data_IF_780671247418
#
_entry.id   IF_780671247418
#
_cell.length_a   1.000
_cell.length_b   1.000
_cell.length_c   1.000
_cell.angle_alpha   90.00
_cell.angle_beta   90.00
_cell.angle_gamma   90.00
#
_symmetry.space_group_name_H-M   'P 1'
#
loop_
_entity.id
_entity.type
_entity.pdbx_description
1 polymer ?
2 non-polymer ?
3 non-polymer ?
4 water ?
#
# COMPACT_ATOMS: atom_id res chain seq x y z
N UNK A 12 -16.67 -5.85 19.23
CA UNK A 12 -15.42 -5.89 18.40
C UNK A 12 -14.14 -5.73 19.28
N UNK A 13 -13.41 -6.83 19.54
CA UNK A 13 -12.20 -6.79 20.38
C UNK A 13 -11.02 -6.10 19.67
N UNK A 14 -10.35 -5.13 20.34
CA UNK A 14 -9.12 -4.60 19.76
C UNK A 14 -8.10 -5.69 19.42
N UNK A 15 -7.34 -5.46 18.36
CA UNK A 15 -6.39 -6.43 17.89
C UNK A 15 -5.11 -6.51 18.74
N UNK A 16 -4.51 -7.72 18.84
CA UNK A 16 -3.33 -8.00 19.69
C UNK A 16 -2.00 -7.63 19.08
N UNK A 17 -1.21 -6.83 19.78
CA UNK A 17 0.17 -6.55 19.40
C UNK A 17 1.11 -7.75 19.49
N UNK A 18 1.88 -8.01 18.44
CA UNK A 18 2.89 -9.05 18.48
C UNK A 18 4.25 -8.37 18.54
N UNK A 19 5.00 -8.61 19.62
CA UNK A 19 6.36 -8.11 19.73
C UNK A 19 7.26 -9.07 18.99
N UNK A 20 8.13 -8.55 18.13
CA UNK A 20 9.01 -9.43 17.37
C UNK A 20 10.50 -9.34 17.78
N UNK A 21 10.85 -8.25 18.43
CA UNK A 21 12.22 -7.93 18.77
C UNK A 21 12.16 -6.71 19.69
N UNK A 22 13.02 -6.69 20.71
CA UNK A 22 13.14 -5.57 21.67
C UNK A 22 13.73 -4.30 21.08
N UNK A 23 13.31 -3.17 21.61
CA UNK A 23 13.85 -1.85 21.28
C UNK A 23 15.41 -1.70 21.50
N UNK A 24 16.00 -0.72 20.81
CA UNK A 24 17.41 -0.21 20.95
C UNK A 24 18.56 -1.21 20.84
N UNK A 27 22.74 1.21 20.73
CA UNK A 27 22.84 1.99 19.50
C UNK A 27 21.73 3.06 19.45
N UNK A 28 22.00 4.26 18.84
CA UNK A 28 20.94 5.27 18.67
C UNK A 28 20.11 5.01 17.39
N UNK A 29 18.79 5.13 17.52
CA UNK A 29 17.85 4.66 16.52
C UNK A 29 16.53 5.37 16.75
N UNK A 30 15.70 5.46 15.73
CA UNK A 30 14.35 5.99 15.93
C UNK A 30 13.30 4.91 15.72
N UNK A 31 12.24 4.96 16.53
CA UNK A 31 11.10 4.05 16.44
C UNK A 31 9.99 4.83 15.77
N UNK A 32 9.25 4.19 14.84
CA UNK A 32 7.98 4.77 14.36
C UNK A 32 7.09 3.66 13.80
N UNK A 33 5.83 4.02 13.62
CA UNK A 33 4.78 3.07 13.26
C UNK A 33 4.28 3.42 11.85
N UNK A 34 3.94 2.40 11.08
CA UNK A 34 3.46 2.62 9.70
C UNK A 34 2.17 1.84 9.54
N UNK A 35 1.12 2.52 9.03
CA UNK A 35 -0.19 1.87 8.74
C UNK A 35 -0.32 1.76 7.20
N UNK A 36 -0.79 0.62 6.74
CA UNK A 36 -1.18 0.43 5.33
C UNK A 36 -2.61 -0.10 5.31
N UNK A 37 -3.52 0.61 4.68
CA UNK A 37 -4.94 0.26 4.79
C UNK A 37 -5.70 0.56 3.48
N UNK A 38 -6.34 -0.45 2.89
CA UNK A 38 -7.25 -0.14 1.75
C UNK A 38 -8.67 0.05 2.34
N UNK A 39 -9.27 1.25 2.21
CA UNK A 39 -10.50 1.62 2.89
C UNK A 39 -11.77 1.13 2.20
N UNK A 40 -11.59 0.61 0.97
CA UNK A 40 -12.71 0.27 0.04
C UNK A 40 -13.53 1.50 -0.41
N UNK A 41 -13.26 2.00 -1.64
CA UNK A 41 -13.95 3.24 -2.04
C UNK A 41 -15.43 3.00 -2.25
N UNK A 42 -16.17 4.09 -2.12
CA UNK A 42 -17.61 4.03 -2.26
C UNK A 42 -18.04 3.45 -3.63
N UNK A 43 -17.32 3.82 -4.68
CA UNK A 43 -17.63 3.39 -6.04
C UNK A 43 -17.78 1.87 -6.15
N UNK A 44 -16.94 1.13 -5.44
CA UNK A 44 -16.91 -0.28 -5.63
C UNK A 44 -17.55 -1.03 -4.51
N UNK A 45 -18.05 -0.33 -3.49
CA UNK A 45 -18.78 -0.97 -2.38
C UNK A 45 -20.25 -1.18 -2.79
N UNK A 46 -20.48 -2.19 -3.62
CA UNK A 46 -21.82 -2.52 -4.18
C UNK A 46 -22.39 -3.81 -3.64
N UNK A 47 -23.72 -3.91 -3.68
CA UNK A 47 -24.39 -5.17 -3.38
C UNK A 47 -23.97 -6.25 -4.35
N UNK A 48 -23.63 -5.90 -5.58
CA UNK A 48 -23.16 -6.90 -6.53
C UNK A 48 -21.87 -7.56 -6.04
N UNK A 49 -20.94 -6.74 -5.56
CA UNK A 49 -19.67 -7.28 -5.05
C UNK A 49 -19.78 -7.82 -3.61
N UNK A 50 -20.62 -7.19 -2.79
CA UNK A 50 -20.66 -7.52 -1.37
C UNK A 50 -22.08 -7.79 -0.96
N UNK A 51 -22.67 -8.85 -1.51
CA UNK A 51 -24.13 -9.07 -1.41
C UNK A 51 -24.50 -9.58 -0.05
N UNK A 52 -23.49 -9.85 0.79
CA UNK A 52 -23.66 -10.41 2.11
C UNK A 52 -23.65 -9.33 3.17
N UNK A 53 -23.44 -8.10 2.75
CA UNK A 53 -23.43 -6.98 3.67
C UNK A 53 -24.60 -6.08 3.33
N UNK A 54 -25.42 -5.70 4.35
CA UNK A 54 -26.62 -4.90 4.07
C UNK A 54 -26.25 -3.57 3.50
N UNK A 55 -27.13 -3.02 2.66
CA UNK A 55 -26.90 -1.71 2.05
C UNK A 55 -26.66 -0.57 3.02
N UNK A 56 -27.32 -0.60 4.18
CA UNK A 56 -27.12 0.46 5.15
C UNK A 56 -25.69 0.39 5.70
N UNK A 57 -25.12 -0.82 5.72
CA UNK A 57 -23.76 -1.00 6.21
C UNK A 57 -22.69 -0.72 5.14
N UNK A 58 -23.09 -0.76 3.87
CA UNK A 58 -22.18 -0.50 2.75
C UNK A 58 -22.12 0.99 2.53
N UNK A 59 -23.20 1.68 2.84
CA UNK A 59 -23.30 3.09 2.54
C UNK A 59 -22.10 3.86 3.07
N UNK A 60 -21.59 4.81 2.29
CA UNK A 60 -20.42 5.57 2.71
C UNK A 60 -20.62 6.43 3.96
N UNK A 61 -21.82 6.99 4.16
CA UNK A 61 -22.10 7.85 5.32
C UNK A 61 -21.93 7.04 6.59
N UNK A 62 -22.29 5.77 6.50
CA UNK A 62 -22.08 4.84 7.56
C UNK A 62 -20.62 4.33 7.67
N UNK A 63 -20.09 3.74 6.59
CA UNK A 63 -18.74 3.14 6.58
C UNK A 63 -17.62 4.12 6.87
N UNK A 64 -17.72 5.37 6.48
CA UNK A 64 -16.60 6.25 6.64
C UNK A 64 -16.30 6.46 8.15
N UNK A 65 -17.32 6.31 8.97
CA UNK A 65 -17.13 6.42 10.43
C UNK A 65 -16.19 5.33 10.94
N UNK A 66 -16.49 4.09 10.61
CA UNK A 66 -15.63 2.99 10.98
C UNK A 66 -14.22 3.07 10.39
N UNK A 67 -14.09 3.65 9.18
CA UNK A 67 -12.78 3.72 8.54
C UNK A 67 -11.97 4.79 9.34
N UNK A 68 -12.56 5.94 9.58
CA UNK A 68 -11.88 6.99 10.34
C UNK A 68 -11.51 6.54 11.77
N UNK A 69 -12.37 5.72 12.36
CA UNK A 69 -12.12 5.12 13.64
C UNK A 69 -10.92 4.19 13.62
N UNK A 70 -10.88 3.29 12.64
CA UNK A 70 -9.72 2.48 12.45
C UNK A 70 -8.44 3.29 12.31
N UNK A 71 -8.50 4.38 11.55
CA UNK A 71 -7.25 5.07 11.30
C UNK A 71 -6.82 5.79 12.60
N UNK A 72 -7.80 6.42 13.26
CA UNK A 72 -7.56 7.14 14.52
C UNK A 72 -6.97 6.20 15.58
N UNK A 73 -7.57 5.03 15.77
CA UNK A 73 -7.12 4.06 16.76
C UNK A 73 -5.73 3.45 16.51
N UNK A 74 -5.37 3.25 15.24
CA UNK A 74 -4.01 2.84 14.92
C UNK A 74 -2.98 3.91 15.24
N UNK A 75 -3.38 5.14 15.12
CA UNK A 75 -2.53 6.28 15.45
C UNK A 75 -1.07 6.17 14.90
N UNK A 76 -0.94 5.73 13.65
CA UNK A 76 0.36 5.53 13.05
C UNK A 76 1.06 6.87 12.82
N UNK A 77 2.38 6.87 12.89
CA UNK A 77 3.19 8.04 12.56
C UNK A 77 3.14 8.30 11.02
N UNK A 78 3.10 7.19 10.27
CA UNK A 78 2.96 7.20 8.79
C UNK A 78 1.77 6.35 8.34
N UNK A 79 0.85 6.96 7.57
CA UNK A 79 -0.33 6.22 7.09
C UNK A 79 -0.34 6.15 5.55
N UNK A 80 -0.48 4.95 5.01
CA UNK A 80 -0.66 4.77 3.56
C UNK A 80 -2.03 4.16 3.30
N UNK A 81 -2.84 4.95 2.62
CA UNK A 81 -4.20 4.53 2.26
C UNK A 81 -4.26 4.27 0.73
N UNK A 82 -5.04 3.25 0.36
CA UNK A 82 -5.57 3.01 -1.04
C UNK A 82 -7.06 3.11 -1.10
N UNK A 83 -7.59 3.38 -2.30
CA UNK A 83 -9.00 3.60 -2.57
C UNK A 83 -9.54 4.80 -1.86
N UNK A 84 -8.70 5.82 -1.76
CA UNK A 84 -9.16 7.08 -1.32
C UNK A 84 -9.78 7.85 -2.48
N UNK A 85 -11.05 8.25 -2.33
CA UNK A 85 -11.76 8.90 -3.40
C UNK A 85 -11.33 10.31 -3.30
N UNK A 86 -11.04 10.89 -4.44
CA UNK A 86 -10.64 12.29 -4.52
C UNK A 86 -11.37 13.29 -3.59
N UNK A 87 -12.68 13.41 -3.73
CA UNK A 87 -13.40 14.38 -2.93
C UNK A 87 -13.36 14.02 -1.39
N UNK A 88 -13.32 12.73 -1.07
CA UNK A 88 -13.12 12.29 0.33
C UNK A 88 -11.74 12.62 0.91
N UNK A 89 -10.68 12.60 0.08
CA UNK A 89 -9.38 13.02 0.56
C UNK A 89 -9.51 14.44 1.08
N UNK A 90 -10.13 15.29 0.29
CA UNK A 90 -10.12 16.70 0.61
C UNK A 90 -11.16 17.12 1.65
N UNK A 91 -12.28 16.43 1.77
CA UNK A 91 -13.30 16.90 2.68
C UNK A 91 -13.33 16.05 3.99
N UNK A 92 -12.69 14.88 3.98
CA UNK A 92 -12.78 13.98 5.12
C UNK A 92 -11.39 13.63 5.63
N UNK A 93 -10.62 12.87 4.84
CA UNK A 93 -9.39 12.26 5.32
C UNK A 93 -8.34 13.31 5.76
N UNK A 94 -8.10 14.32 4.90
CA UNK A 94 -7.10 15.33 5.17
C UNK A 94 -7.47 16.35 6.31
N UNK A 95 -8.72 16.86 6.32
CA UNK A 95 -9.12 17.77 7.37
C UNK A 95 -9.10 17.08 8.74
N UNK A 96 -9.60 15.84 8.81
CA UNK A 96 -9.64 15.12 10.07
C UNK A 96 -8.25 14.73 10.54
N UNK A 97 -7.41 14.27 9.62
CA UNK A 97 -6.07 13.96 10.00
C UNK A 97 -5.18 15.19 10.28
N UNK A 98 -5.50 16.36 9.72
CA UNK A 98 -4.80 17.56 10.12
C UNK A 98 -5.02 17.83 11.61
N UNK A 99 -6.26 17.62 12.08
CA UNK A 99 -6.66 17.82 13.49
C UNK A 99 -5.93 16.91 14.41
N UNK A 100 -5.41 15.81 13.89
CA UNK A 100 -4.55 14.94 14.64
C UNK A 100 -3.07 15.21 14.35
N UNK A 101 -2.74 16.34 13.76
CA UNK A 101 -1.32 16.70 13.53
C UNK A 101 -0.57 16.02 12.38
N UNK A 102 -1.32 15.53 11.37
CA UNK A 102 -0.70 14.91 10.18
C UNK A 102 -0.69 15.93 9.09
N UNK A 103 0.26 15.81 8.18
CA UNK A 103 0.02 16.37 6.86
C UNK A 103 -0.15 15.21 5.87
N UNK A 104 -0.57 15.53 4.65
CA UNK A 104 -0.77 14.45 3.67
C UNK A 104 -0.39 14.80 2.23
N UNK A 105 -0.21 13.76 1.41
CA UNK A 105 -0.09 13.90 -0.04
C UNK A 105 -1.00 12.85 -0.71
N UNK A 106 -1.76 13.26 -1.72
CA UNK A 106 -2.74 12.39 -2.42
C UNK A 106 -2.57 12.54 -3.91
N UNK A 107 -2.68 11.44 -4.64
CA UNK A 107 -2.83 11.60 -6.08
C UNK A 107 -3.89 10.62 -6.57
N UNK A 108 -4.86 11.08 -7.39
CA UNK A 108 -5.83 10.13 -7.99
C UNK A 108 -5.29 9.40 -9.20
N UNK A 109 -5.85 8.24 -9.50
CA UNK A 109 -5.73 7.67 -10.83
C UNK A 109 -6.34 8.57 -11.94
N UNK A 110 -6.04 8.26 -13.21
CA UNK A 110 -6.86 8.78 -14.30
C UNK A 110 -6.81 10.29 -14.49
N UNK A 111 -5.74 10.95 -14.05
CA UNK A 111 -5.80 12.40 -14.20
C UNK A 111 -5.82 12.82 -15.69
N UNK A 112 -5.21 12.04 -16.56
CA UNK A 112 -5.20 12.42 -18.00
C UNK A 112 -6.50 11.99 -18.75
N UNK A 113 -7.35 11.17 -18.11
CA UNK A 113 -8.58 10.74 -18.73
C UNK A 113 -9.55 11.87 -18.71
N UNK A 114 -10.41 11.92 -19.72
CA UNK A 114 -11.43 12.96 -19.82
C UNK A 114 -12.71 12.44 -19.18
N UNK A 115 -13.33 13.27 -18.34
CA UNK A 115 -14.52 12.87 -17.58
C UNK A 115 -15.26 14.11 -17.05
N UNK A 116 -16.50 13.97 -16.58
CA UNK A 116 -17.24 15.08 -15.94
C UNK A 116 -16.63 15.51 -14.59
N UNK A 117 -16.94 16.73 -14.17
CA UNK A 117 -16.53 17.23 -12.85
C UNK A 117 -17.01 16.31 -11.77
N UNK A 118 -18.24 15.85 -11.88
CA UNK A 118 -18.79 14.88 -10.95
C UNK A 118 -17.97 13.60 -10.82
N UNK A 119 -17.71 12.98 -11.97
CA UNK A 119 -16.88 11.79 -12.05
C UNK A 119 -15.50 12.03 -11.47
N UNK A 120 -14.92 13.20 -11.73
CA UNK A 120 -13.56 13.47 -11.23
C UNK A 120 -13.50 13.34 -9.66
N UNK A 121 -14.58 13.72 -9.00
CA UNK A 121 -14.64 13.69 -7.51
C UNK A 121 -14.59 12.26 -6.99
N UNK A 122 -15.08 11.32 -7.79
CA UNK A 122 -15.13 9.95 -7.32
C UNK A 122 -14.04 9.02 -7.71
N UNK A 123 -13.03 9.54 -8.40
CA UNK A 123 -11.91 8.70 -8.84
C UNK A 123 -11.08 8.47 -7.59
N UNK A 124 -10.60 7.25 -7.41
CA UNK A 124 -9.80 7.00 -6.18
C UNK A 124 -8.30 7.03 -6.48
N UNK A 125 -7.51 7.14 -5.42
CA UNK A 125 -6.10 7.00 -5.57
C UNK A 125 -5.41 6.68 -4.26
N UNK A 126 -4.16 7.10 -4.15
CA UNK A 126 -3.32 6.65 -3.03
C UNK A 126 -2.97 7.88 -2.23
N UNK A 127 -2.94 7.76 -0.89
CA UNK A 127 -2.57 8.90 -0.04
C UNK A 127 -1.51 8.45 0.98
N UNK A 128 -0.57 9.34 1.25
CA UNK A 128 0.37 9.11 2.36
C UNK A 128 0.18 10.23 3.36
N UNK A 129 -0.02 9.85 4.64
CA UNK A 129 -0.06 10.87 5.70
C UNK A 129 1.11 10.63 6.66
N UNK A 130 1.63 11.72 7.22
CA UNK A 130 2.76 11.66 8.17
C UNK A 130 2.55 12.70 9.30
N UNK A 131 2.94 12.31 10.52
CA UNK A 131 2.86 13.23 11.69
C UNK A 131 3.91 14.33 11.58
N UNK A 132 3.47 15.60 11.49
CA UNK A 132 4.38 16.71 11.25
C UNK A 132 5.38 16.98 12.38
N UNK A 133 5.13 16.43 13.57
CA UNK A 133 6.05 16.57 14.73
C UNK A 133 7.25 15.67 14.54
N UNK A 134 7.08 14.59 13.78
CA UNK A 134 8.14 13.64 13.61
C UNK A 134 8.82 13.69 12.22
N UNK A 135 8.18 14.35 11.25
CA UNK A 135 8.59 14.27 9.84
C UNK A 135 8.37 15.56 9.10
N UNK A 136 9.27 15.84 8.17
CA UNK A 136 9.04 16.96 7.26
C UNK A 136 9.19 16.47 5.82
N UNK A 137 8.23 16.85 4.97
CA UNK A 137 8.19 16.38 3.57
C UNK A 137 9.18 17.19 2.79
N UNK A 138 10.06 16.47 2.10
CA UNK A 138 11.08 17.08 1.24
C UNK A 138 10.63 17.11 -0.24
N UNK A 139 10.06 16.01 -0.72
CA UNK A 139 9.53 15.90 -2.08
C UNK A 139 8.36 14.92 -2.07
N UNK A 140 7.51 15.07 -3.09
CA UNK A 140 6.36 14.22 -3.33
C UNK A 140 6.34 13.91 -4.81
N UNK A 141 5.99 12.67 -5.14
CA UNK A 141 5.97 12.20 -6.52
C UNK A 141 4.78 11.30 -6.78
N UNK A 142 4.26 11.37 -7.99
CA UNK A 142 3.31 10.38 -8.46
C UNK A 142 3.93 9.56 -9.60
N UNK A 143 3.77 8.22 -9.51
CA UNK A 143 4.21 7.33 -10.58
C UNK A 143 2.99 6.75 -11.33
N UNK A 144 2.83 7.18 -12.60
CA UNK A 144 1.74 6.72 -13.48
C UNK A 144 2.18 5.49 -14.24
N UNK A 145 1.70 4.32 -13.85
CA UNK A 145 2.22 3.13 -14.44
C UNK A 145 1.96 3.12 -15.99
N UNK A 146 0.84 3.69 -16.44
CA UNK A 146 0.50 3.58 -17.87
C UNK A 146 1.52 4.34 -18.69
N UNK A 147 1.91 5.51 -18.20
CA UNK A 147 2.94 6.30 -18.83
C UNK A 147 4.30 5.65 -18.84
N UNK A 148 4.69 5.02 -17.75
CA UNK A 148 5.97 4.34 -17.70
C UNK A 148 5.94 3.08 -18.62
N UNK A 149 4.79 2.42 -18.68
CA UNK A 149 4.68 1.28 -19.59
C UNK A 149 4.86 1.78 -21.07
N UNK A 150 4.11 2.81 -21.42
CA UNK A 150 4.10 3.36 -22.79
C UNK A 150 5.54 3.76 -23.15
N UNK A 151 6.22 4.48 -22.24
CA UNK A 151 7.57 4.95 -22.46
C UNK A 151 8.61 3.81 -22.59
N UNK A 152 8.29 2.62 -22.10
CA UNK A 152 9.23 1.52 -22.19
C UNK A 152 8.72 0.32 -22.96
N UNK A 153 7.74 0.52 -23.83
CA UNK A 153 7.16 -0.64 -24.52
C UNK A 153 8.10 -1.19 -25.62
N UNK A 154 9.06 -0.38 -26.09
CA UNK A 154 10.09 -0.73 -27.10
C UNK A 154 9.72 -1.94 -27.89
N UNK A 155 8.74 -1.84 -28.79
CA UNK A 155 8.31 -3.04 -29.51
C UNK A 155 8.08 -4.30 -28.65
N UNK A 156 7.19 -4.16 -27.66
CA UNK A 156 6.52 -5.30 -27.07
C UNK A 156 5.04 -4.97 -27.19
N UNK A 157 4.30 -5.78 -27.93
CA UNK A 157 2.85 -5.60 -28.09
C UNK A 157 2.12 -5.78 -26.74
N UNK A 158 2.56 -6.75 -25.96
CA UNK A 158 2.03 -7.04 -24.62
C UNK A 158 2.14 -5.84 -23.69
N UNK A 159 3.29 -5.15 -23.70
CA UNK A 159 3.51 -3.99 -22.83
C UNK A 159 2.45 -3.02 -23.17
N UNK A 160 2.14 -2.94 -24.45
CA UNK A 160 1.24 -1.94 -24.93
C UNK A 160 -0.22 -2.35 -24.74
N UNK A 161 -0.57 -3.59 -25.11
CA UNK A 161 -1.92 -4.06 -25.04
C UNK A 161 -2.38 -4.25 -23.59
N UNK A 162 -1.54 -4.90 -22.81
CA UNK A 162 -1.96 -5.37 -21.48
C UNK A 162 -1.53 -4.43 -20.39
N UNK A 163 -0.36 -3.80 -20.52
CA UNK A 163 0.21 -3.03 -19.37
C UNK A 163 -0.19 -1.57 -19.42
N UNK A 164 0.03 -0.95 -20.59
CA UNK A 164 -0.26 0.47 -20.78
C UNK A 164 -1.72 0.82 -20.58
N UNK A 165 -2.61 -0.13 -20.88
CA UNK A 165 -4.04 0.14 -20.82
C UNK A 165 -4.55 0.11 -19.38
N UNK A 166 -3.64 -0.10 -18.45
CA UNK A 166 -4.04 -0.15 -17.02
C UNK A 166 -3.58 1.10 -16.24
N UNK A 167 -4.62 1.77 -15.75
CA UNK A 167 -4.62 3.07 -15.19
C UNK A 167 -4.06 3.24 -13.72
N UNK A 168 -3.43 2.21 -13.17
CA UNK A 168 -2.93 2.21 -11.75
C UNK A 168 -1.74 3.15 -11.46
N UNK A 169 -1.65 3.60 -10.21
CA UNK A 169 -0.61 4.59 -9.79
C UNK A 169 0.06 4.17 -8.46
N UNK A 170 1.22 4.75 -8.19
CA UNK A 170 1.83 4.75 -6.83
C UNK A 170 2.21 6.18 -6.52
N UNK A 171 2.36 6.52 -5.23
CA UNK A 171 2.78 7.87 -4.86
C UNK A 171 3.99 7.59 -3.97
N UNK A 172 4.89 8.55 -3.85
CA UNK A 172 6.02 8.39 -2.97
C UNK A 172 6.34 9.74 -2.40
N UNK A 173 6.79 9.78 -1.14
CA UNK A 173 7.15 11.06 -0.51
C UNK A 173 8.55 10.96 0.06
N UNK A 174 9.36 12.01 -0.03
CA UNK A 174 10.67 11.94 0.67
C UNK A 174 10.50 12.77 1.93
N UNK A 175 10.77 12.12 3.06
CA UNK A 175 10.63 12.75 4.35
C UNK A 175 11.97 12.92 5.08
N UNK A 176 12.09 14.03 5.78
CA UNK A 176 13.17 14.25 6.72
C UNK A 176 12.70 13.80 8.11
N UNK A 177 13.41 12.81 8.68
CA UNK A 177 13.06 12.25 10.00
C UNK A 177 13.70 13.13 11.09
N UNK A 178 12.90 13.74 11.94
CA UNK A 178 13.46 14.71 12.93
C UNK A 178 14.50 14.11 13.88
N UNK A 179 15.59 14.85 14.08
CA UNK A 179 16.76 14.33 14.82
C UNK A 179 16.40 13.92 16.22
N UNK A 180 15.53 14.73 16.82
CA UNK A 180 15.12 14.48 18.17
C UNK A 180 14.27 13.19 18.36
N UNK A 181 14.20 12.36 17.33
CA UNK A 181 13.67 10.99 17.46
C UNK A 181 14.73 9.93 17.67
N UNK A 182 16.02 10.23 17.51
CA UNK A 182 17.01 9.15 17.58
C UNK A 182 17.65 8.91 18.96
N UNK A 194 18.72 16.35 7.06
CA UNK A 194 19.88 15.49 7.32
C UNK A 194 19.56 13.99 7.18
N UNK A 195 18.64 13.47 7.99
CA UNK A 195 18.26 12.05 7.86
C UNK A 195 16.97 11.90 7.03
N UNK A 196 17.03 11.14 5.95
CA UNK A 196 15.89 11.08 5.05
C UNK A 196 15.24 9.71 5.03
N UNK A 197 13.95 9.68 4.67
CA UNK A 197 13.23 8.42 4.52
C UNK A 197 12.32 8.54 3.28
N UNK A 198 12.24 7.49 2.50
CA UNK A 198 11.22 7.53 1.44
C UNK A 198 10.09 6.55 1.79
N UNK A 199 8.86 7.05 1.76
CA UNK A 199 7.69 6.18 1.90
C UNK A 199 6.97 6.09 0.54
N UNK A 200 6.74 4.86 0.10
CA UNK A 200 6.05 4.68 -1.17
C UNK A 200 4.79 3.86 -0.94
N UNK A 201 3.73 4.25 -1.63
CA UNK A 201 2.39 3.66 -1.47
C UNK A 201 1.80 3.39 -2.86
N UNK A 202 1.51 2.15 -3.18
CA UNK A 202 0.94 1.88 -4.53
C UNK A 202 -0.26 0.92 -4.50
N UNK A 203 -1.06 0.85 -5.58
CA UNK A 203 -2.22 -0.04 -5.62
C UNK A 203 -2.26 -0.57 -7.06
N UNK A 204 -1.98 -1.86 -7.18
CA UNK A 204 -1.73 -2.57 -8.47
C UNK A 204 -3.01 -3.12 -9.08
N UNK A 205 -2.95 -3.43 -10.37
CA UNK A 205 -4.16 -3.87 -11.06
C UNK A 205 -4.71 -5.08 -10.29
N UNK A 206 -6.03 -5.29 -10.32
CA UNK A 206 -6.71 -6.30 -9.47
C UNK A 206 -6.80 -7.70 -10.09
N UNK A 207 -6.97 -7.71 -11.41
CA UNK A 207 -7.45 -8.91 -12.10
C UNK A 207 -6.53 -10.13 -11.91
N UNK A 208 -7.09 -11.26 -11.36
CA UNK A 208 -6.31 -12.49 -11.15
C UNK A 208 -5.67 -13.01 -12.40
N UNK A 209 -6.26 -12.69 -13.56
CA UNK A 209 -5.69 -13.22 -14.78
C UNK A 209 -4.56 -12.34 -15.27
N UNK A 210 -4.17 -11.34 -14.47
CA UNK A 210 -3.12 -10.38 -14.88
C UNK A 210 -1.85 -10.30 -14.00
N UNK A 211 -1.30 -11.47 -13.68
CA UNK A 211 -0.09 -11.57 -12.86
C UNK A 211 1.09 -10.85 -13.53
N UNK A 212 1.16 -10.92 -14.87
CA UNK A 212 2.19 -10.17 -15.60
C UNK A 212 2.07 -8.69 -15.39
N UNK A 213 0.87 -8.15 -15.47
CA UNK A 213 0.73 -6.72 -15.25
C UNK A 213 1.14 -6.32 -13.80
N UNK A 214 0.74 -7.14 -12.83
CA UNK A 214 0.97 -6.85 -11.40
C UNK A 214 2.48 -6.80 -11.17
N UNK A 215 3.17 -7.75 -11.77
CA UNK A 215 4.61 -7.87 -11.62
C UNK A 215 5.35 -6.71 -12.31
N UNK A 216 4.94 -6.42 -13.55
CA UNK A 216 5.49 -5.27 -14.25
C UNK A 216 5.22 -3.96 -13.56
N UNK A 217 3.99 -3.73 -13.09
CA UNK A 217 3.72 -2.52 -12.33
C UNK A 217 4.64 -2.35 -11.09
N UNK A 218 4.93 -3.44 -10.39
CA UNK A 218 5.77 -3.50 -9.18
C UNK A 218 7.19 -3.17 -9.56
N UNK A 219 7.66 -3.81 -10.63
CA UNK A 219 8.99 -3.49 -11.18
C UNK A 219 9.11 -2.05 -11.60
N UNK A 220 8.13 -1.51 -12.32
CA UNK A 220 8.13 -0.08 -12.66
C UNK A 220 8.11 0.87 -11.48
N UNK A 221 7.25 0.57 -10.48
CA UNK A 221 7.24 1.36 -9.26
C UNK A 221 8.62 1.41 -8.61
N UNK A 222 9.18 0.24 -8.37
CA UNK A 222 10.48 0.13 -7.64
C UNK A 222 11.59 0.87 -8.42
N UNK A 223 11.69 0.65 -9.75
CA UNK A 223 12.76 1.36 -10.52
C UNK A 223 12.51 2.84 -10.53
N UNK A 224 11.25 3.25 -10.60
CA UNK A 224 10.92 4.66 -10.55
C UNK A 224 11.22 5.28 -9.19
N UNK A 225 11.03 4.52 -8.11
CA UNK A 225 11.38 4.94 -6.75
C UNK A 225 12.92 5.09 -6.64
N UNK A 226 13.65 4.10 -7.15
CA UNK A 226 15.09 4.24 -7.25
C UNK A 226 15.56 5.52 -7.94
N UNK A 227 14.92 5.94 -9.04
CA UNK A 227 15.29 7.23 -9.64
C UNK A 227 15.04 8.36 -8.69
N UNK A 228 13.92 8.33 -7.99
CA UNK A 228 13.61 9.36 -7.01
C UNK A 228 14.75 9.43 -5.99
N UNK A 229 15.16 8.27 -5.47
CA UNK A 229 16.27 8.15 -4.52
C UNK A 229 17.54 8.94 -4.88
N UNK A 230 18.05 8.83 -6.11
CA UNK A 230 19.09 9.78 -6.54
C UNK A 230 18.50 11.12 -6.98
N UNK A 231 18.69 12.13 -6.13
CA UNK A 231 17.98 13.41 -6.18
C UNK A 231 17.21 13.51 -4.87
N UNK A 245 22.62 6.15 0.75
CA UNK A 245 21.28 5.90 0.24
C UNK A 245 20.19 5.85 1.35
N UNK A 246 19.08 6.48 1.03
CA UNK A 246 17.89 6.62 1.87
C UNK A 246 17.11 5.30 2.05
N UNK A 247 16.74 4.95 3.31
CA UNK A 247 15.88 3.79 3.57
C UNK A 247 14.46 3.96 2.97
N UNK A 248 13.85 2.83 2.64
CA UNK A 248 12.52 2.82 1.99
C UNK A 248 11.51 2.05 2.84
N UNK A 249 10.33 2.65 3.02
CA UNK A 249 9.19 1.88 3.46
C UNK A 249 8.22 1.77 2.28
N UNK A 250 7.85 0.56 1.90
CA UNK A 250 6.99 0.40 0.71
C UNK A 250 5.68 -0.22 1.15
N UNK A 251 4.61 0.57 1.10
CA UNK A 251 3.30 0.02 1.42
C UNK A 251 2.54 -0.24 0.11
N UNK A 252 1.84 -1.37 0.00
CA UNK A 252 0.94 -1.52 -1.17
C UNK A 252 -0.10 -2.57 -1.02
N UNK A 253 -1.24 -2.28 -1.65
CA UNK A 253 -2.15 -3.33 -2.03
C UNK A 253 -1.63 -3.82 -3.37
N UNK A 254 -0.99 -4.99 -3.37
CA UNK A 254 -0.43 -5.55 -4.53
C UNK A 254 -1.33 -6.49 -5.30
N UNK A 255 -2.48 -6.87 -4.74
CA UNK A 255 -3.37 -7.84 -5.35
C UNK A 255 -2.62 -9.14 -5.69
N UNK A 256 -1.61 -9.44 -4.86
CA UNK A 256 -0.74 -10.58 -5.12
C UNK A 256 -0.47 -11.35 -3.82
N UNK A 257 -0.56 -12.67 -3.88
CA UNK A 257 -0.36 -13.55 -2.72
C UNK A 257 1.12 -13.75 -2.42
N UNK A 258 1.45 -14.25 -1.20
CA UNK A 258 2.89 -14.32 -0.89
C UNK A 258 3.69 -15.23 -1.81
N UNK A 259 3.06 -16.17 -2.49
CA UNK A 259 3.81 -17.08 -3.38
C UNK A 259 3.93 -16.58 -4.83
N UNK A 260 3.59 -15.32 -5.09
CA UNK A 260 3.62 -14.77 -6.45
C UNK A 260 5.01 -14.27 -6.90
N UNK A 261 5.14 -14.05 -8.22
CA UNK A 261 6.32 -13.36 -8.76
C UNK A 261 6.52 -11.99 -8.15
N UNK A 262 5.41 -11.27 -7.91
CA UNK A 262 5.47 -9.91 -7.31
C UNK A 262 6.20 -9.94 -5.97
N UNK A 263 5.81 -10.91 -5.13
CA UNK A 263 6.36 -10.95 -3.78
C UNK A 263 7.79 -11.50 -3.80
N UNK A 264 8.05 -12.44 -4.68
CA UNK A 264 9.38 -12.99 -4.83
C UNK A 264 10.36 -11.90 -5.27
N UNK A 265 9.90 -11.04 -6.17
CA UNK A 265 10.70 -9.95 -6.71
C UNK A 265 11.09 -8.95 -5.61
N UNK A 266 10.09 -8.44 -4.89
CA UNK A 266 10.36 -7.52 -3.78
C UNK A 266 11.23 -8.15 -2.66
N UNK A 267 11.02 -9.43 -2.38
CA UNK A 267 11.62 -10.12 -1.23
C UNK A 267 13.04 -10.60 -1.50
N UNK A 268 13.30 -11.06 -2.72
CA UNK A 268 14.62 -11.59 -3.06
C UNK A 268 15.50 -10.61 -3.83
N UNK A 269 15.07 -9.37 -3.97
CA UNK A 269 15.87 -8.37 -4.69
C UNK A 269 15.92 -8.57 -6.19
N UNK A 270 15.12 -9.50 -6.71
CA UNK A 270 14.99 -9.71 -8.16
C UNK A 270 14.13 -10.90 -8.55
N UNK A 271 13.86 -11.03 -9.85
CA UNK A 271 13.26 -12.25 -10.45
C UNK A 271 13.86 -12.63 -11.81
N UNK A 272 13.70 -13.92 -12.14
CA UNK A 272 14.00 -14.48 -13.45
C UNK A 272 13.11 -13.81 -14.49
N UNK A 273 13.71 -13.41 -15.61
CA UNK A 273 12.95 -12.77 -16.68
C UNK A 273 12.06 -13.71 -17.46
N UNK A 274 12.10 -15.00 -17.13
CA UNK A 274 11.10 -15.94 -17.63
C UNK A 274 10.20 -16.50 -16.54
N UNK A 275 10.05 -15.80 -15.42
CA UNK A 275 9.09 -16.22 -14.40
C UNK A 275 7.75 -16.55 -15.08
N UNK A 276 7.08 -17.60 -14.64
CA UNK A 276 5.78 -17.95 -15.14
C UNK A 276 4.73 -16.82 -15.07
N UNK A 277 4.89 -15.90 -14.12
CA UNK A 277 3.94 -14.78 -13.98
C UNK A 277 3.95 -13.83 -15.17
N UNK A 278 5.02 -13.87 -15.95
CA UNK A 278 5.12 -13.06 -17.16
C UNK A 278 4.32 -13.53 -18.38
N UNK A 279 3.96 -14.82 -18.42
CA UNK A 279 3.17 -15.39 -19.54
C UNK A 279 3.17 -14.59 -20.88
N UNK A 285 12.37 -8.67 -23.15
CA UNK A 285 13.40 -7.68 -23.54
C UNK A 285 13.25 -6.27 -22.89
N UNK A 286 12.09 -5.65 -23.12
CA UNK A 286 11.79 -4.36 -22.50
C UNK A 286 11.83 -4.38 -20.94
N UNK A 287 11.78 -5.58 -20.34
CA UNK A 287 11.83 -5.74 -18.88
C UNK A 287 13.09 -5.18 -18.24
N UNK A 288 14.21 -5.24 -18.97
CA UNK A 288 15.48 -4.80 -18.42
C UNK A 288 15.50 -3.30 -18.21
N UNK A 289 14.55 -2.59 -18.81
CA UNK A 289 14.35 -1.16 -18.60
C UNK A 289 14.13 -0.84 -17.11
N UNK A 290 13.74 -1.86 -16.35
CA UNK A 290 13.38 -1.70 -14.93
C UNK A 290 14.38 -2.34 -13.98
N UNK A 291 15.45 -2.90 -14.55
CA UNK A 291 16.54 -3.53 -13.79
C UNK A 291 17.51 -2.48 -13.31
N UNK A 292 17.90 -2.57 -12.02
CA UNK A 292 18.81 -1.62 -11.35
C UNK A 292 18.91 -1.90 -9.86
N UNK A 300 20.74 -10.77 -18.67
CA UNK A 300 21.55 -11.71 -17.88
C UNK A 300 20.64 -12.78 -17.24
N UNK A 301 19.33 -12.64 -17.47
CA UNK A 301 18.35 -13.61 -17.02
C UNK A 301 17.51 -13.09 -15.87
N UNK A 302 17.95 -12.03 -15.21
CA UNK A 302 17.32 -11.56 -13.98
C UNK A 302 17.08 -10.07 -13.96
N UNK A 303 15.89 -9.68 -13.50
CA UNK A 303 15.61 -8.28 -13.26
C UNK A 303 15.91 -8.03 -11.80
N UNK A 304 16.60 -6.93 -11.54
CA UNK A 304 17.30 -6.72 -10.30
C UNK A 304 16.88 -5.42 -9.64
N UNK A 305 16.75 -5.41 -8.32
CA UNK A 305 16.66 -4.11 -7.63
C UNK A 305 17.65 -4.07 -6.49
N UNK A 306 18.05 -2.88 -6.09
CA UNK A 306 19.10 -2.75 -5.08
C UNK A 306 18.55 -2.48 -3.71
N UNK A 307 17.24 -2.51 -3.57
CA UNK A 307 16.69 -2.40 -2.24
C UNK A 307 16.87 -3.79 -1.67
N UNK A 308 16.84 -3.90 -0.36
CA UNK A 308 16.97 -5.20 0.28
C UNK A 308 15.81 -5.22 1.23
N UNK A 309 14.68 -5.74 0.75
CA UNK A 309 13.40 -5.51 1.42
C UNK A 309 12.96 -6.75 2.14
N UNK A 310 12.17 -6.52 3.19
CA UNK A 310 11.61 -7.57 3.99
C UNK A 310 10.14 -7.20 4.27
N UNK A 311 9.25 -8.19 4.24
CA UNK A 311 7.87 -7.89 4.63
C UNK A 311 7.76 -7.82 6.15
N UNK A 312 7.15 -6.76 6.69
CA UNK A 312 6.92 -6.67 8.13
C UNK A 312 6.14 -7.86 8.71
N UNK A 313 5.36 -8.54 7.86
CA UNK A 313 4.44 -9.57 8.29
C UNK A 313 4.84 -10.90 7.72
N UNK A 314 6.10 -11.04 7.34
CA UNK A 314 6.55 -12.29 6.73
C UNK A 314 6.35 -13.47 7.68
N UNK A 315 6.31 -14.66 7.10
CA UNK A 315 6.01 -15.93 7.80
C UNK A 315 4.65 -15.98 8.44
N UNK A 316 3.66 -15.50 7.69
CA UNK A 316 2.26 -15.82 7.96
C UNK A 316 1.71 -15.25 9.27
N UNK A 317 2.08 -14.02 9.61
CA UNK A 317 1.57 -13.38 10.82
C UNK A 317 0.08 -12.93 10.73
N UNK A 318 -0.43 -12.71 9.52
CA UNK A 318 -1.88 -12.55 9.28
C UNK A 318 -2.26 -13.70 8.36
N UNK A 319 -3.43 -14.34 8.59
CA UNK A 319 -3.76 -15.38 7.63
C UNK A 319 -4.38 -14.77 6.35
N UNK A 320 -4.79 -13.51 6.41
CA UNK A 320 -5.31 -12.85 5.23
C UNK A 320 -5.31 -11.36 5.52
N UNK A 321 -5.48 -10.58 4.46
CA UNK A 321 -5.44 -9.17 4.56
C UNK A 321 -6.71 -8.68 3.82
N UNK A 322 -7.20 -9.47 2.88
CA UNK A 322 -8.46 -9.14 2.20
C UNK A 322 -9.33 -10.30 2.58
N UNK A 323 -10.56 -10.01 2.99
CA UNK A 323 -11.40 -11.03 3.61
C UNK A 323 -12.76 -10.88 3.03
N UNK A 324 -13.14 -11.78 2.10
CA UNK A 324 -14.49 -11.70 1.51
C UNK A 324 -14.99 -13.11 1.39
N UNK A 325 -16.27 -13.28 1.02
CA UNK A 325 -16.83 -14.63 0.94
C UNK A 325 -16.04 -15.44 -0.07
N UNK A 326 -15.79 -14.87 -1.26
CA UNK A 326 -15.12 -15.62 -2.33
C UNK A 326 -13.60 -15.62 -2.22
N UNK A 327 -13.00 -14.66 -1.54
CA UNK A 327 -11.54 -14.62 -1.52
C UNK A 327 -11.01 -14.14 -0.18
N UNK A 328 -10.12 -14.92 0.41
CA UNK A 328 -9.41 -14.53 1.63
C UNK A 328 -7.94 -14.74 1.35
N UNK A 329 -7.10 -13.72 1.48
CA UNK A 329 -5.66 -14.00 1.28
C UNK A 329 -4.90 -12.78 1.68
N UNK A 330 -3.58 -12.94 1.84
CA UNK A 330 -2.72 -11.81 2.11
C UNK A 330 -2.34 -11.17 0.75
N UNK A 331 -2.83 -9.95 0.50
CA UNK A 331 -2.49 -9.25 -0.77
C UNK A 331 -1.95 -7.83 -0.52
N UNK A 332 -1.87 -7.43 0.75
CA UNK A 332 -1.41 -6.10 1.17
C UNK A 332 -0.13 -6.29 1.99
N UNK A 333 0.78 -5.32 1.94
CA UNK A 333 2.16 -5.55 2.40
C UNK A 333 2.76 -4.26 2.90
N UNK A 334 3.59 -4.37 3.93
CA UNK A 334 4.51 -3.27 4.30
C UNK A 334 5.93 -3.88 4.24
N UNK A 335 6.74 -3.31 3.35
CA UNK A 335 8.08 -3.77 3.07
C UNK A 335 9.02 -2.68 3.51
N UNK A 336 10.20 -3.04 4.00
CA UNK A 336 11.14 -2.05 4.51
C UNK A 336 12.57 -2.48 4.18
N UNK A 337 13.47 -1.49 4.05
CA UNK A 337 14.91 -1.75 3.84
C UNK A 337 15.52 -2.40 5.07
N UNK A 338 15.76 -3.70 4.97
CA UNK A 338 16.29 -4.47 6.08
C UNK A 338 17.70 -4.02 6.48
N UNK A 339 18.40 -3.31 5.60
CA UNK A 339 19.71 -2.69 5.93
C UNK A 339 19.61 -1.64 7.03
N UNK A 340 18.53 -0.86 6.99
CA UNK A 340 18.43 0.38 7.77
C UNK A 340 17.55 0.28 8.99
N UNK A 341 16.70 -0.75 9.00
CA UNK A 341 15.55 -0.84 9.89
C UNK A 341 15.34 -2.26 10.38
N UNK A 342 14.79 -2.39 11.58
CA UNK A 342 14.33 -3.66 12.13
C UNK A 342 12.84 -3.58 12.37
N UNK A 343 12.15 -4.72 12.36
CA UNK A 343 10.75 -4.74 12.84
C UNK A 343 10.71 -5.06 14.32
N UNK A 344 10.08 -4.20 15.09
CA UNK A 344 9.89 -4.43 16.52
C UNK A 344 8.62 -5.20 16.80
N UNK A 345 7.59 -4.94 16.00
CA UNK A 345 6.31 -5.61 16.14
C UNK A 345 5.26 -5.23 15.12
N UNK A 346 4.25 -6.07 15.03
CA UNK A 346 3.08 -5.79 14.16
C UNK A 346 1.77 -5.93 14.96
N UNK A 347 0.71 -5.22 14.52
CA UNK A 347 -0.66 -5.54 14.90
C UNK A 347 -1.16 -6.87 14.29
N UNK A 348 -1.44 -7.84 15.16
CA UNK A 348 -1.76 -9.19 14.67
C UNK A 348 -3.21 -9.25 14.21
N UNK A 349 -3.68 -10.41 13.74
CA UNK A 349 -5.04 -10.48 13.14
C UNK A 349 -6.20 -10.21 14.13
N UNK A 350 -7.37 -9.88 13.58
CA UNK A 350 -8.61 -9.82 14.34
C UNK A 350 -8.86 -11.21 14.88
N UNK A 351 -9.26 -11.27 16.16
CA UNK A 351 -9.38 -12.57 16.82
C UNK A 351 -10.34 -13.42 15.99
N UNK A 352 -9.85 -14.51 15.43
CA UNK A 352 -10.61 -15.33 14.52
C UNK A 352 -11.84 -15.97 15.19
N UNK A 353 -11.77 -16.18 16.51
CA UNK A 353 -12.88 -16.83 17.18
C UNK A 353 -14.05 -15.89 17.18
N UNK A 354 -13.78 -14.60 17.34
CA UNK A 354 -14.80 -13.55 17.27
C UNK A 354 -15.58 -13.53 15.95
N UNK A 355 -14.88 -13.82 14.85
CA UNK A 355 -15.49 -13.90 13.53
C UNK A 355 -16.34 -15.15 13.42
N UNK A 356 -15.85 -16.28 13.93
CA UNK A 356 -16.73 -17.46 13.90
C UNK A 356 -17.92 -17.29 14.86
N UNK A 357 -17.69 -16.74 16.05
CA UNK A 357 -18.75 -16.42 16.99
C UNK A 357 -19.82 -15.58 16.30
N UNK A 358 -19.39 -14.64 15.45
CA UNK A 358 -20.34 -13.74 14.82
C UNK A 358 -20.76 -14.11 13.42
N UNK A 359 -20.39 -15.33 13.02
CA UNK A 359 -20.69 -15.89 11.73
C UNK A 359 -20.34 -14.92 10.58
N UNK A 360 -19.14 -14.34 10.67
CA UNK A 360 -18.66 -13.37 9.68
C UNK A 360 -17.76 -14.06 8.67
N UNK A 361 -18.32 -14.31 7.48
CA UNK A 361 -17.60 -15.02 6.42
C UNK A 361 -17.03 -14.11 5.37
N UNK A 362 -17.35 -12.83 5.42
CA UNK A 362 -16.82 -11.88 4.46
C UNK A 362 -17.03 -10.48 4.99
N UNK A 363 -16.17 -9.58 4.54
CA UNK A 363 -16.24 -8.14 4.83
C UNK A 363 -16.48 -7.31 3.53
N UNK A 364 -16.99 -6.08 3.63
CA UNK A 364 -17.30 -5.49 4.93
C UNK A 364 -18.58 -6.05 5.60
N UNK A 365 -18.87 -5.55 6.80
CA UNK A 365 -19.86 -6.06 7.74
C UNK A 365 -20.27 -4.86 8.61
N UNK A 366 -21.48 -4.86 9.22
CA UNK A 366 -21.83 -3.70 10.05
C UNK A 366 -20.71 -3.25 11.04
N UNK A 367 -19.91 -4.19 11.54
CA UNK A 367 -18.78 -3.82 12.43
C UNK A 367 -17.36 -3.77 11.81
N UNK A 368 -17.21 -4.01 10.49
CA UNK A 368 -15.89 -4.02 9.84
C UNK A 368 -16.11 -3.31 8.50
N UNK A 369 -15.58 -2.10 8.37
CA UNK A 369 -16.01 -1.12 7.36
C UNK A 369 -15.27 -1.21 6.02
N UNK A 370 -14.35 -2.16 5.93
CA UNK A 370 -13.61 -2.40 4.69
C UNK A 370 -13.45 -3.87 4.50
N UNK A 371 -13.31 -4.32 3.26
CA UNK A 371 -12.95 -5.69 3.00
C UNK A 371 -11.48 -6.01 3.17
N UNK A 372 -10.69 -4.99 3.47
CA UNK A 372 -9.32 -5.25 3.86
C UNK A 372 -9.15 -4.85 5.36
N UNK A 373 -8.30 -5.64 6.04
CA UNK A 373 -7.78 -5.29 7.35
C UNK A 373 -6.53 -4.43 7.21
N UNK A 374 -6.42 -3.47 8.11
CA UNK A 374 -5.25 -2.61 8.24
C UNK A 374 -4.01 -3.43 8.62
N UNK A 375 -2.81 -2.92 8.23
CA UNK A 375 -1.52 -3.49 8.59
C UNK A 375 -0.91 -2.40 9.45
N UNK A 376 -0.24 -2.73 10.56
CA UNK A 376 0.33 -1.67 11.44
C UNK A 376 1.62 -2.26 11.99
N UNK A 377 2.73 -1.56 11.76
CA UNK A 377 4.05 -2.06 12.16
C UNK A 377 4.85 -1.00 12.89
N UNK A 378 5.64 -1.44 13.87
CA UNK A 378 6.55 -0.48 14.48
C UNK A 378 7.94 -0.80 13.98
N UNK A 379 8.60 0.18 13.42
CA UNK A 379 9.92 -0.06 12.82
C UNK A 379 10.97 0.74 13.55
N UNK A 380 12.19 0.20 13.56
CA UNK A 380 13.34 0.83 14.21
C UNK A 380 14.43 1.21 13.21
N UNK A 381 14.63 2.50 12.99
CA UNK A 381 15.60 2.98 12.01
C UNK A 381 16.94 3.39 12.64
N UNK A 382 18.02 2.83 12.11
CA UNK A 382 19.37 3.25 12.48
C UNK A 382 20.04 4.11 11.39
N UNK A 383 20.46 5.36 11.73
CA UNK A 383 21.16 6.31 10.81
C UNK A 383 22.50 5.72 10.31
N UNK A 384 23.20 6.37 9.34
CA UNK A 384 24.45 5.71 8.88
C UNK A 384 25.74 6.23 9.55
X LIG B 1 -9.01 -9.66 -5.64
X LIG B 1 -10.10 -10.44 -5.51
X LIG B 1 -11.20 -10.03 -4.74
X LIG B 1 -8.96 -8.45 -5.03
X LIG B 1 -10.04 -7.99 -4.25
X LIG B 1 -11.17 -8.79 -4.09
X LIG B 1 -7.87 -10.10 -6.47
X LIG B 1 -6.89 -10.99 -5.70
X LIG B 1 -6.96 -12.45 -6.20
X LIG B 1 -5.47 -13.06 -6.69
X LIG B 1 -4.43 -12.73 -5.69
X LIG B 1 -5.10 -12.43 -7.97
X LIG B 1 -5.52 -14.53 -6.84
X LIG C 1 -10.76 -3.07 -3.50
X LIG D 1 -7.40 -5.15 -3.52
#
# INVERSE_FOLDING_TARGET
>A
MLDNLAVHPEQLPPRPWITLKERDQILPSASFTVMCYNVLCDKYATRQLYGYCPSWALNWEYRKKGIMEEIVNCDADIISLQEVETEQYFTLFLPALKERGYDGFFSPKSRAKIMSEQERKHVDGCAIFFKTEKFTLVQKHTVEFNQVAMANSDGSEAMLNRVMTKDNIGVAVVLEVHKELFGAGMKPIHAADKQLLIVANAHMHWDPEYSDVKLIQTMMFVSEVKNILEKASSRPGSPTADPNSIPLVLCADLNSLPDSGVVEYLSNGGVADNHKDFKELRYNECLMNFSCNGKNGSSEGRITHGFQLKSAYENNLMPYTNYTFDFKGVIDYIFYSKTHMNVEGVLGPLDPQWLVENNITGCPHPHIPSDHFSLLTQLELHPPLLPLVNGVHLPNRR
>B hetero
1 1PS N1 C1 C2 C3 C4 C5 C6 C7 C8 S1 O1 O2 O3
>C hetero
1 MG MG
>D hetero
1 MG MG
#
